data_IF_972085471065
#
_entry.id   IF_972085471065
#
_cell.length_a   1.000
_cell.length_b   1.000
_cell.length_c   1.000
_cell.angle_alpha   90.00
_cell.angle_beta   90.00
_cell.angle_gamma   90.00
#
_symmetry.space_group_name_H-M   'P 1'
#
loop_
_entity.id
_entity.type
_entity.pdbx_description
1 polymer ?
#
# COMPACT_ATOMS: atom_id res chain seq x y z
N UNK A 1 -10.55 5.92 -20.05
CA UNK A 1 -9.44 4.62 -19.06
C UNK A 1 -8.42 5.36 -17.86
N UNK A 2 -8.16 5.34 -17.04
CA UNK A 2 -7.49 5.58 -16.12
C UNK A 2 -5.72 5.59 -16.11
N UNK A 3 -5.25 6.25 -16.55
CA UNK A 3 -3.68 5.77 -16.54
C UNK A 3 -3.06 4.83 -15.07
N UNK A 4 -2.87 3.43 -15.19
CA UNK A 4 -2.56 2.83 -13.93
C UNK A 4 -1.23 3.78 -13.88
N UNK A 5 -1.58 4.49 -12.31
CA UNK A 5 -0.32 4.91 -11.67
C UNK A 5 1.23 3.35 -11.65
N UNK A 6 2.20 3.34 -11.94
CA UNK A 6 3.10 2.49 -11.56
C UNK A 6 3.22 1.98 -10.35
N UNK A 7 3.46 0.76 -9.87
CA UNK A 7 3.64 0.24 -8.11
C UNK A 7 4.87 1.31 -8.24
N UNK A 8 5.81 1.57 -8.54
CA UNK A 8 7.31 2.31 -7.69
C UNK A 8 6.46 3.67 -7.43
N UNK A 9 5.45 4.33 -8.52
CA UNK A 9 4.92 5.49 -7.89
C UNK A 9 3.95 5.36 -7.20
N UNK A 10 3.14 4.37 -7.03
CA UNK A 10 1.85 4.21 -5.57
C UNK A 10 3.02 4.42 -4.18
N UNK A 11 4.32 3.34 -4.26
CA UNK A 11 5.24 3.50 -3.00
C UNK A 11 5.64 4.44 -2.80
N UNK A 12 6.37 5.36 -3.59
CA UNK A 12 7.19 6.68 -3.43
C UNK A 12 5.97 7.53 -2.53
N UNK A 13 4.71 7.20 -3.61
CA UNK A 13 3.31 8.39 -2.38
C UNK A 13 2.92 7.93 -1.60
N UNK A 14 3.32 6.99 -1.16
CA UNK A 14 3.22 6.16 0.47
C UNK A 14 4.19 6.39 1.09
N UNK A 15 5.19 6.47 0.76
CA UNK A 15 5.70 6.38 1.46
C UNK A 15 6.05 7.98 2.17
N UNK A 16 6.15 9.03 1.24
CA UNK A 16 6.03 10.13 1.29
C UNK A 16 5.04 10.73 2.58
N UNK A 17 3.69 10.14 2.06
CA UNK A 17 2.33 10.09 2.89
C UNK A 17 2.76 10.11 4.75
N UNK A 18 3.28 8.73 4.61
CA UNK A 18 4.28 8.38 6.22
C UNK A 18 5.17 9.38 6.64
N UNK A 19 6.22 10.04 6.01
CA UNK A 19 6.86 11.13 6.45
C UNK A 19 5.90 12.24 6.73
N UNK A 20 4.67 12.37 5.90
CA UNK A 20 3.49 13.63 6.43
C UNK A 20 3.52 13.42 7.58
N UNK A 21 3.02 11.86 7.76
CA UNK A 21 1.94 11.80 9.21
C UNK A 21 2.85 11.78 10.25
N UNK A 22 4.08 11.32 10.08
CA UNK A 22 5.02 11.09 10.97
C UNK A 22 5.71 12.97 11.77
N UNK A 23 5.27 13.74 11.03
CA UNK A 23 5.59 14.76 10.88
C UNK A 23 4.31 15.70 11.99
N UNK A 24 3.18 15.57 11.01
CA UNK A 24 1.83 16.37 11.45
C UNK A 24 1.08 15.45 12.69
N UNK A 25 0.99 13.97 13.11
CA UNK A 25 0.26 13.73 13.58
C UNK A 25 0.69 13.87 15.17
N UNK A 26 1.52 13.90 15.53
CA UNK A 26 2.09 14.21 17.01
C UNK A 26 1.95 15.58 17.49
N UNK A 27 1.48 16.79 16.31
CA UNK A 27 1.23 17.52 16.69
C UNK A 27 -0.67 17.99 16.73
N UNK A 28 -0.68 16.55 15.98
CA UNK A 28 -2.51 16.81 15.88
C UNK A 28 -3.37 16.45 17.55
N UNK A 29 -1.99 15.62 17.73
CA UNK A 29 -2.18 14.73 19.52
C UNK A 29 -1.65 15.98 20.47
N UNK A 30 -0.62 16.42 20.32
CA UNK A 30 -0.76 17.49 21.44
C UNK A 30 -2.00 18.66 21.36
N UNK A 31 -2.43 18.85 20.04
CA UNK A 31 -2.97 20.26 20.22
C UNK A 31 -4.43 19.60 20.17
N UNK A 32 -4.91 18.03 21.33
CA UNK A 32 -5.95 17.54 21.04
C UNK A 32 -6.81 17.25 19.91
N UNK A 33 -6.53 17.48 18.97
CA UNK A 33 -7.22 17.61 17.53
C UNK A 33 -7.28 15.97 16.94
N UNK A 34 -6.48 15.13 17.67
CA UNK A 34 -6.73 13.44 17.48
C UNK A 34 -5.86 13.00 18.68
N UNK A 35 -6.31 11.68 18.96
CA UNK A 35 -6.18 10.42 19.67
C UNK A 35 -5.35 10.30 19.34
N UNK A 36 -4.11 9.75 20.36
CA UNK A 36 -3.09 8.62 20.40
C UNK A 36 -3.25 7.29 19.70
N UNK A 37 -4.12 7.13 20.44
CA UNK A 37 -4.78 5.58 19.75
C UNK A 37 -4.93 5.58 18.08
N UNK A 38 -5.74 6.79 18.13
CA UNK A 38 -5.98 6.82 16.49
C UNK A 38 -4.25 7.29 15.11
N UNK A 39 -3.85 7.80 16.03
CA UNK A 39 -2.27 8.35 15.23
C UNK A 39 -1.70 6.79 14.94
N UNK A 40 -1.83 5.65 15.85
CA UNK A 40 -0.89 4.85 16.57
C UNK A 40 -1.49 3.51 14.89
N UNK A 41 -2.41 3.99 14.79
CA UNK A 41 -3.61 2.70 14.18
C UNK A 41 -3.37 3.19 12.32
N UNK A 42 -3.39 4.76 12.55
CA UNK A 42 -3.37 4.98 11.04
C UNK A 42 -2.01 4.91 10.71
N UNK A 43 -0.69 5.02 11.41
CA UNK A 43 0.40 4.48 10.89
C UNK A 43 0.60 2.97 10.63
N UNK A 44 0.44 2.52 11.87
CA UNK A 44 0.17 0.93 11.34
C UNK A 44 -0.48 0.54 10.08
N UNK A 45 -1.38 1.04 9.59
CA UNK A 45 -2.02 1.13 8.43
C UNK A 45 -1.26 1.52 7.20
N UNK A 46 -1.16 2.54 6.78
CA UNK A 46 0.03 2.95 6.06
C UNK A 46 1.47 2.48 5.63
N UNK A 47 1.78 1.91 7.17
CA UNK A 47 2.88 1.07 7.12
C UNK A 47 2.45 -0.71 6.59
N UNK A 48 1.60 -1.27 6.59
CA UNK A 48 1.38 -2.30 5.90
C UNK A 48 1.16 -1.73 4.65
N UNK A 49 0.63 -1.11 4.11
CA UNK A 49 0.26 -0.85 3.05
C UNK A 49 1.35 -1.06 2.36
N UNK A 50 2.18 0.56 2.83
CA UNK A 50 3.73 0.03 1.96
C UNK A 50 4.25 -1.39 2.06
N UNK A 51 4.44 -2.51 3.40
CA UNK A 51 4.90 -3.13 2.82
C UNK A 51 4.11 -4.77 2.05
N UNK A 52 3.12 -3.84 1.48
CA UNK A 52 2.14 -4.65 0.63
C UNK A 52 2.54 -4.39 -0.39
N UNK A 53 2.76 -3.58 -1.20
CA UNK A 53 3.18 -2.88 -2.36
C UNK A 53 4.71 -3.17 -2.37
N UNK A 54 5.75 -2.99 -1.53
CA UNK A 54 6.93 -3.58 -1.91
C UNK A 54 7.09 -5.36 -1.76
N UNK A 55 6.13 -5.93 -0.96
CA UNK A 55 5.72 -7.54 -1.73
C UNK A 55 5.54 -7.67 -3.03
N UNK A 56 4.68 -6.80 -3.69
CA UNK A 56 4.05 -7.60 -4.77
C UNK A 56 5.13 -6.65 -5.86
N UNK A 57 5.78 -5.70 -5.46
CA UNK A 57 7.01 -5.54 -6.15
C UNK A 57 8.11 -6.22 -6.93
N UNK A 58 8.09 -6.94 -5.49
CA UNK A 58 9.64 -8.17 -5.05
C UNK A 58 9.17 -9.15 -6.07
N UNK A 59 8.10 -9.50 -6.34
CA UNK A 59 7.13 -10.61 -6.53
C UNK A 59 6.53 -10.23 -8.16
N UNK A 60 6.50 -9.36 -8.50
CA UNK A 60 5.59 -8.80 -9.76
C UNK A 60 5.58 -10.18 -11.03
N UNK A 61 6.95 -10.80 -10.98
CA UNK A 61 7.03 -11.87 -12.16
C UNK A 61 5.99 -12.70 -11.67
N UNK A 62 6.49 -13.37 -10.99
CA UNK A 62 5.47 -14.74 -10.01
C UNK A 62 4.34 -14.33 -10.15
N UNK A 63 3.84 -13.59 -9.82
CA UNK A 63 2.01 -12.77 -9.35
C UNK A 63 1.60 -13.05 -10.64
N UNK A 64 2.53 -12.73 -11.68
CA UNK A 64 2.04 -12.16 -13.23
C UNK A 64 1.82 -13.53 -13.51
N UNK A 65 3.14 -14.41 -13.55
CA UNK A 65 3.29 -15.75 -13.93
C UNK A 65 1.81 -16.66 -13.19
N UNK A 66 1.72 -16.62 -12.21
CA UNK A 66 0.63 -17.32 -11.31
C UNK A 66 -0.88 -17.07 -12.30
N UNK A 67 -1.35 -15.60 -11.96
CA UNK A 67 -2.59 -15.39 -12.50
C UNK A 67 -2.74 -15.67 -14.23
N UNK A 68 -1.56 -15.22 -14.90
CA UNK A 68 -1.64 -16.41 -16.02
C UNK A 68 -1.93 -17.21 -16.42
N UNK A 69 -1.11 -18.57 -15.70
CA UNK A 69 -1.29 -20.18 -15.58
C UNK A 69 -2.86 -20.15 -15.30
N UNK A 70 -3.09 -19.30 -14.07
CA UNK A 70 -4.17 -19.84 -13.52
C UNK A 70 -5.77 -19.03 -14.60
N UNK A 71 -5.61 -18.17 -15.22
CA UNK A 71 -6.28 -17.67 -16.24
C UNK A 71 -6.28 -18.82 -17.03
N UNK A 72 -5.54 -19.71 -17.70
CA UNK A 72 -5.77 -20.73 -18.85
C UNK A 72 -6.60 -22.24 -17.92
N UNK A 73 -6.26 -22.74 -17.12
CA UNK A 73 -7.09 -23.43 -16.22
C UNK A 73 -7.93 -22.98 -15.73
N UNK A 74 -8.72 -21.94 -15.59
CA UNK A 74 -9.91 -21.58 -15.51
C UNK A 74 -10.80 -21.76 -17.11
N UNK A 75 -10.12 -21.31 -18.21
CA UNK A 75 -10.83 -21.98 -19.38
C UNK A 75 -10.92 -23.24 -20.15
N UNK A 76 -10.01 -24.13 -19.63
CA UNK A 76 -10.39 -25.22 -20.25
C UNK A 76 -11.83 -26.29 -18.95
N UNK A 77 -12.37 -26.03 -18.14
CA UNK A 77 -13.40 -26.50 -17.89
C UNK A 77 -14.49 -26.46 -18.91
N UNK A 78 -14.80 -26.57 -20.02
CA UNK A 78 -16.02 -26.85 -21.04
C UNK A 78 -16.80 -28.18 -20.50
#
# INVERSE_FOLDING_TARGET
MSEKVSITGQIAEVQREIALRRNVYPIRVRDRKMKQAEADLCMRRIEAVLATLMFCQANEADIRAFIAAKSEKSGGAS
#
